data_IF_328264941173
#
_entry.id   IF_328264941173
#
_cell.length_a   1.000
_cell.length_b   1.000
_cell.length_c   1.000
_cell.angle_alpha   90.00
_cell.angle_beta   90.00
_cell.angle_gamma   90.00
#
_symmetry.space_group_name_H-M   'P 1'
#
loop_
_entity.id
_entity.type
_entity.pdbx_description
1 polymer ?
#
# COMPACT_ATOMS: atom_id res chain seq x y z
N UNK A 1 8.24 -2.16 -14.90
CA UNK A 1 6.92 -0.41 -15.37
C UNK A 1 5.72 -1.10 -14.75
N UNK A 2 5.10 -0.29 -13.86
CA UNK A 2 4.17 -0.22 -13.14
C UNK A 2 2.80 -0.19 -13.28
N UNK A 3 2.18 -1.49 -13.35
CA UNK A 3 0.79 -1.43 -13.98
C UNK A 3 -0.43 -0.53 -13.97
N UNK A 4 -1.15 0.33 -14.72
CA UNK A 4 -2.00 1.11 -15.03
C UNK A 4 -3.34 0.62 -13.52
N UNK A 5 -3.61 -0.10 -13.52
CA UNK A 5 -4.76 -0.90 -12.74
C UNK A 5 -3.88 -0.47 -11.17
N UNK A 6 -2.64 -0.93 -11.01
CA UNK A 6 -1.83 -0.75 -9.72
C UNK A 6 -2.41 0.72 -9.21
N UNK A 7 -1.79 1.88 -10.28
CA UNK A 7 -1.91 3.27 -10.51
C UNK A 7 -3.33 3.42 -10.04
N UNK A 8 -3.91 3.05 -10.46
CA UNK A 8 -5.42 3.66 -10.73
C UNK A 8 -6.45 2.98 -9.15
N UNK A 9 -6.13 2.00 -8.34
CA UNK A 9 -5.77 1.44 -7.08
C UNK A 9 -5.26 2.18 -6.39
N UNK A 10 -4.09 2.69 -6.23
CA UNK A 10 -3.19 3.56 -5.09
C UNK A 10 -3.86 4.79 -5.74
N UNK A 11 -4.24 5.67 -6.30
CA UNK A 11 -5.15 6.72 -6.35
C UNK A 11 -5.92 6.76 -5.07
N UNK A 12 -7.03 5.50 -5.15
CA UNK A 12 -8.21 5.37 -4.16
C UNK A 12 -7.90 5.29 -2.77
N UNK A 13 -6.69 4.32 -2.57
CA UNK A 13 -5.71 4.08 -1.62
C UNK A 13 -5.46 5.92 -0.64
N UNK A 14 -5.42 6.25 -1.42
CA UNK A 14 -4.35 7.63 -1.26
C UNK A 14 -6.05 9.08 -1.22
N UNK A 15 -6.75 8.65 -1.53
CA UNK A 15 -7.87 9.44 -0.94
C UNK A 15 -9.07 8.94 0.15
N UNK A 16 -8.27 7.69 0.65
CA UNK A 16 -8.96 7.05 1.07
C UNK A 16 -8.20 7.01 2.86
N UNK A 17 -7.01 6.95 2.77
CA UNK A 17 -6.21 7.24 3.72
C UNK A 17 -5.18 8.63 3.48
N UNK A 18 -5.53 9.58 4.72
CA UNK A 18 -4.66 10.58 4.18
C UNK A 18 -3.48 10.81 4.90
N UNK A 19 -2.80 9.91 5.64
CA UNK A 19 -2.01 9.24 6.44
C UNK A 19 -0.48 8.76 5.59
N UNK A 20 -1.36 7.79 4.28
CA UNK A 20 -0.32 7.20 3.23
C UNK A 20 0.22 8.28 2.09
N UNK A 21 1.45 8.01 1.90
CA UNK A 21 1.86 8.47 0.60
C UNK A 21 1.60 8.41 -0.78
N UNK A 22 1.63 8.48 -1.56
CA UNK A 22 1.34 8.22 -2.84
C UNK A 22 2.17 6.81 -2.97
N UNK A 23 3.10 6.87 -2.38
CA UNK A 23 4.08 5.25 -2.92
C UNK A 23 3.97 4.41 -1.91
N UNK A 24 3.43 4.53 -0.56
CA UNK A 24 2.59 3.68 0.47
C UNK A 24 1.64 3.17 -0.79
N UNK A 25 0.58 3.49 -0.91
CA UNK A 25 -0.17 3.47 -1.40
C UNK A 25 -0.10 2.32 -2.64
N UNK A 26 0.96 2.67 -3.45
CA UNK A 26 1.46 1.84 -4.30
C UNK A 26 2.08 0.51 -4.10
N UNK A 27 2.89 0.39 -2.76
CA UNK A 27 2.94 -0.65 -2.71
C UNK A 27 1.81 -1.70 -2.22
N UNK A 28 1.28 -1.19 -1.57
CA UNK A 28 -0.21 -1.39 -1.22
C UNK A 28 -0.84 -2.09 -2.18
N UNK A 29 -1.22 -0.97 -3.52
CA UNK A 29 -2.07 -1.52 -4.56
C UNK A 29 -1.67 -2.77 -5.02
N UNK A 30 -0.07 -3.23 -4.86
CA UNK A 30 0.67 -4.24 -5.88
C UNK A 30 0.82 -5.53 -4.94
N UNK A 31 0.69 -4.88 -3.52
CA UNK A 31 0.48 -6.13 -2.52
C UNK A 31 -0.80 -6.76 -2.46
N UNK A 32 -1.85 -6.20 -2.97
CA UNK A 32 -3.23 -6.81 -2.62
C UNK A 32 -3.47 -7.39 -4.16
N UNK A 33 -2.96 -6.99 -5.37
CA UNK A 33 -2.95 -7.46 -5.81
C UNK A 33 -2.20 -9.16 -6.22
N UNK A 34 -0.94 -9.12 -5.79
CA UNK A 34 -0.39 -10.84 -5.58
C UNK A 34 -1.01 -11.21 -4.05
N UNK A 35 -1.93 -10.74 -3.87
CA UNK A 35 -1.85 -11.57 -2.38
C UNK A 35 -1.11 -10.76 -0.91
N UNK A 36 -0.33 -10.48 -0.98
CA UNK A 36 0.81 -10.09 -0.02
C UNK A 36 0.06 -9.30 1.08
N UNK A 37 0.44 -9.86 2.33
CA UNK A 37 -0.32 -9.16 3.75
C UNK A 37 1.01 -9.04 4.58
N UNK A 38 1.99 -9.31 4.25
CA UNK A 38 3.02 -9.26 5.01
C UNK A 38 4.09 -8.29 4.16
N UNK A 39 5.13 -7.54 4.84
CA UNK A 39 6.01 -5.94 4.30
C UNK A 39 6.78 -5.56 5.42
N UNK A 40 8.43 -6.34 5.37
CA UNK A 40 9.08 -5.76 5.52
C UNK A 40 9.38 -4.55 5.80
N UNK A 41 9.21 -3.29 6.50
CA UNK A 41 9.58 -2.43 5.98
C UNK A 41 10.32 -1.19 7.53
N UNK A 42 10.61 -0.18 7.28
CA UNK A 42 10.63 0.64 8.52
C UNK A 42 9.51 1.84 8.68
N UNK A 43 9.20 2.24 7.52
CA UNK A 43 7.95 2.86 7.73
C UNK A 43 6.83 2.63 8.15
N UNK A 44 6.37 3.17 9.35
CA UNK A 44 4.97 3.11 9.59
C UNK A 44 4.09 3.65 9.49
N UNK A 45 4.05 4.16 8.30
CA UNK A 45 2.83 4.31 7.27
C UNK A 45 2.14 2.99 7.02
N UNK A 46 2.39 2.25 6.72
CA UNK A 46 1.99 0.84 6.04
C UNK A 46 1.14 0.17 7.60
N UNK A 47 1.26 0.38 8.71
CA UNK A 47 0.43 0.30 9.92
C UNK A 47 -0.78 0.83 9.77
N UNK A 48 -0.69 1.42 8.84
CA UNK A 48 -2.10 2.59 9.02
C UNK A 48 -3.29 1.69 8.14
N UNK A 49 -2.86 0.82 7.64
CA UNK A 49 -3.55 0.31 6.24
C UNK A 49 -4.08 -1.26 6.68
N UNK A 50 -5.68 -1.76 6.57
CA UNK A 50 -6.15 -2.73 7.37
C UNK A 50 -4.96 -3.95 6.49
N UNK A 51 -5.38 -4.88 6.97
CA UNK A 51 -4.87 -6.37 6.84
C UNK A 51 -3.44 -6.25 6.13
N UNK A 52 -2.90 -5.59 7.19
CA UNK A 52 -1.20 -5.86 6.50
C UNK A 52 -0.71 -5.93 7.44
N UNK A 53 0.44 -6.72 7.92
CA UNK A 53 1.50 -6.45 8.81
C UNK A 53 2.48 -5.98 8.46
N UNK A 54 3.00 -5.29 8.90
CA UNK A 54 4.72 -4.72 9.01
C UNK A 54 5.56 -5.74 9.79
N UNK A 55 6.17 -5.92 9.42
CA UNK A 55 7.41 -6.67 9.87
C UNK A 55 8.65 -5.71 10.47
N UNK A 56 9.17 -5.44 11.51
CA UNK A 56 10.10 -4.91 12.17
C UNK A 56 11.48 -5.33 12.94
#
# INVERSE_FOLDING_TARGET
MVDGRAVERAKQIVLGYRQLSARDALHLSVMEQNGIRQIASFDSGFDAFPGIARLS
#
